data_IF_693374618844
#
_entry.id   IF_693374618844
#
_cell.length_a   1.000
_cell.length_b   1.000
_cell.length_c   1.000
_cell.angle_alpha   90.00
_cell.angle_beta   90.00
_cell.angle_gamma   90.00
#
_symmetry.space_group_name_H-M   'P 1'
#
loop_
_entity.id
_entity.type
_entity.pdbx_description
1 polymer ?
#
# COMPACT_ATOMS: atom_id res chain seq x y z
N UNK A 1 -56.35 -41.25 -23.44
CA UNK A 1 -56.69 -40.82 -22.44
C UNK A 1 -55.50 -41.55 -21.28
N UNK A 2 -55.66 -40.40 -20.51
CA UNK A 2 -54.76 -40.14 -18.86
C UNK A 2 -53.57 -39.94 -19.08
N UNK A 3 -52.96 -38.92 -19.01
CA UNK A 3 -51.95 -38.11 -18.41
C UNK A 3 -52.03 -37.95 -16.91
N UNK A 4 -51.64 -38.88 -16.31
CA UNK A 4 -51.44 -38.96 -14.91
C UNK A 4 -50.72 -38.55 -14.42
N UNK A 5 -50.68 -37.40 -13.35
CA UNK A 5 -50.31 -36.33 -12.50
C UNK A 5 -49.94 -36.68 -11.33
N UNK A 6 -48.01 -36.93 -11.55
CA UNK A 6 -47.67 -37.51 -10.06
C UNK A 6 -47.77 -36.25 -9.49
N UNK A 7 -48.85 -37.05 -8.06
CA UNK A 7 -48.74 -35.86 -7.06
C UNK A 7 -47.58 -35.92 -6.51
N UNK A 8 -46.51 -35.05 -6.50
CA UNK A 8 -45.27 -34.63 -5.03
C UNK A 8 -45.94 -34.75 -4.15
N UNK A 9 -46.07 -35.79 -3.11
CA UNK A 9 -46.52 -35.20 -1.90
C UNK A 9 -45.41 -34.42 -1.28
N UNK A 10 -45.89 -32.96 -0.39
CA UNK A 10 -44.96 -32.20 0.24
C UNK A 10 -44.95 -32.88 1.29
N UNK A 11 -43.82 -33.31 2.16
CA UNK A 11 -43.62 -33.98 3.24
C UNK A 11 -43.71 -32.76 4.20
N UNK A 12 -44.90 -32.48 4.52
CA UNK A 12 -44.39 -31.47 5.78
C UNK A 12 -43.86 -32.00 6.86
N UNK A 13 -42.73 -31.69 7.39
CA UNK A 13 -42.11 -32.06 8.50
C UNK A 13 -42.99 -32.18 9.86
N UNK A 14 -42.99 -33.73 10.20
CA UNK A 14 -43.53 -33.89 11.64
C UNK A 14 -43.46 -32.70 13.00
N UNK A 15 -44.71 -32.15 13.26
CA UNK A 15 -44.59 -31.10 14.59
C UNK A 15 -43.69 -31.49 15.47
N UNK A 16 -42.80 -30.73 16.32
CA UNK A 16 -41.56 -31.36 17.15
C UNK A 16 -42.00 -32.05 18.49
N UNK A 17 -41.76 -32.80 18.39
CA UNK A 17 -42.15 -33.49 19.79
C UNK A 17 -41.63 -33.32 21.10
N UNK A 18 -42.48 -33.10 21.81
CA UNK A 18 -42.01 -32.59 23.63
C UNK A 18 -41.19 -32.59 23.76
N UNK A 19 -40.31 -34.14 23.38
CA UNK A 19 -38.83 -34.61 23.64
C UNK A 19 -37.74 -34.14 23.32
N UNK A 20 -38.19 -33.17 22.45
CA UNK A 20 -36.95 -32.52 22.00
C UNK A 20 -36.42 -30.52 22.22
N UNK A 21 -37.80 -30.65 22.87
CA UNK A 21 -37.55 -29.01 23.91
C UNK A 21 -36.45 -28.74 24.87
N UNK A 22 -35.86 -30.32 25.22
CA UNK A 22 -34.43 -30.20 26.46
C UNK A 22 -33.20 -30.33 25.51
N UNK A 23 -33.38 -29.75 24.10
CA UNK A 23 -32.04 -29.61 23.66
C UNK A 23 -31.42 -28.38 24.44
N UNK A 24 -30.26 -28.44 25.44
CA UNK A 24 -30.20 -26.83 25.38
C UNK A 24 -29.20 -26.39 24.37
N UNK A 25 -29.73 -25.53 23.90
CA UNK A 25 -28.85 -24.85 23.03
C UNK A 25 -27.74 -24.14 23.81
N UNK A 26 -26.57 -25.24 23.80
CA UNK A 26 -25.66 -24.55 24.54
C UNK A 26 -25.10 -23.49 23.67
N UNK A 27 -25.43 -21.99 23.34
CA UNK A 27 -24.62 -21.06 22.94
C UNK A 27 -23.28 -21.39 22.78
N UNK A 28 -22.34 -22.28 21.98
CA UNK A 28 -20.84 -22.02 22.25
C UNK A 28 -20.50 -20.56 22.23
N UNK A 29 -19.78 -20.40 23.10
CA UNK A 29 -19.08 -18.87 23.72
C UNK A 29 -18.46 -18.63 22.60
N UNK A 30 -18.78 -17.09 21.85
CA UNK A 30 -18.43 -17.00 20.39
C UNK A 30 -16.86 -17.41 20.44
N UNK A 31 -16.38 -18.16 19.40
CA UNK A 31 -14.75 -18.45 19.42
C UNK A 31 -14.09 -17.08 19.01
N UNK A 32 -13.29 -16.61 19.87
CA UNK A 32 -12.25 -15.35 20.20
C UNK A 32 -11.19 -15.73 19.07
N UNK A 33 -11.75 -15.58 17.91
CA UNK A 33 -10.48 -15.59 16.64
C UNK A 33 -9.63 -14.55 16.69
N UNK A 34 -8.70 -14.08 15.57
CA UNK A 34 -8.38 -13.09 15.43
C UNK A 34 -9.13 -12.07 14.51
N UNK A 35 -10.39 -12.68 13.74
CA UNK A 35 -10.86 -11.68 12.82
C UNK A 35 -11.69 -11.34 13.93
N UNK A 36 -12.31 -11.80 14.98
CA UNK A 36 -13.23 -11.25 16.19
C UNK A 36 -12.57 -10.02 17.04
N UNK A 37 -11.17 -10.30 17.26
CA UNK A 37 -10.29 -9.47 17.53
C UNK A 37 -10.29 -8.50 17.30
N UNK A 38 -10.27 -8.24 15.68
CA UNK A 38 -9.90 -7.45 14.75
C UNK A 38 -11.11 -6.50 14.69
N UNK A 39 -12.66 -7.10 14.80
CA UNK A 39 -13.48 -6.43 14.80
C UNK A 39 -13.48 -5.38 16.25
N UNK A 40 -13.31 -6.12 17.07
CA UNK A 40 -13.92 -5.51 18.78
C UNK A 40 -13.01 -4.39 18.91
N UNK A 41 -11.50 -3.92 18.20
CA UNK A 41 -10.85 -3.17 18.18
C UNK A 41 -11.19 -2.03 18.15
N UNK A 42 -10.19 -1.24 19.26
CA UNK A 42 -10.27 0.70 19.03
C UNK A 42 -10.16 0.97 17.92
N UNK A 43 -10.99 1.72 16.68
CA UNK A 43 -10.31 2.31 16.04
C UNK A 43 -9.93 3.34 15.58
N UNK A 44 -8.54 3.77 15.19
CA UNK A 44 -8.16 4.91 14.64
C UNK A 44 -9.26 6.25 13.67
N UNK A 45 -9.61 7.01 13.77
CA UNK A 45 -10.23 8.00 12.64
C UNK A 45 -9.27 8.86 11.80
N UNK A 46 -8.14 8.70 12.29
CA UNK A 46 -6.86 9.67 12.01
C UNK A 46 -6.45 8.87 10.75
N UNK A 47 -6.04 7.73 11.02
CA UNK A 47 -4.97 7.08 10.41
C UNK A 47 -6.21 5.51 9.34
N UNK A 48 -7.28 5.89 10.17
CA UNK A 48 -7.83 5.52 8.67
C UNK A 48 -8.88 6.14 7.26
N UNK A 49 -8.67 7.21 7.87
CA UNK A 49 -8.86 8.47 7.37
C UNK A 49 -7.67 8.57 6.14
N UNK A 50 -6.49 8.25 6.61
CA UNK A 50 -5.11 8.85 6.14
C UNK A 50 -4.89 7.66 5.00
N UNK A 51 -5.06 6.26 4.99
CA UNK A 51 -5.80 5.08 4.61
C UNK A 51 -6.55 5.37 3.77
N UNK A 52 -7.85 5.99 3.94
CA UNK A 52 -8.56 5.83 2.74
C UNK A 52 -8.14 7.03 1.38
N UNK A 53 -7.19 7.95 2.20
CA UNK A 53 -6.93 8.58 0.98
C UNK A 53 -5.59 8.01 0.45
N UNK A 54 -4.67 7.32 1.02
CA UNK A 54 -3.30 6.88 0.03
C UNK A 54 -4.48 5.70 -0.81
N UNK A 55 -4.64 4.48 -0.21
CA UNK A 55 -5.53 4.28 -1.20
C UNK A 55 -6.56 4.54 -2.30
N UNK A 56 -6.76 5.94 -2.69
CA UNK A 56 -7.36 6.89 -3.37
C UNK A 56 -6.23 7.22 -4.62
N UNK A 57 -4.92 7.48 -3.88
CA UNK A 57 -3.43 7.69 -4.53
C UNK A 57 -2.96 6.58 -5.34
N UNK A 58 -3.17 5.24 -4.61
CA UNK A 58 -3.07 4.01 -5.44
C UNK A 58 -3.54 3.64 -6.23
N UNK A 59 -4.68 4.25 -6.81
CA UNK A 59 -5.94 4.00 -7.60
C UNK A 59 -5.25 5.01 -8.69
N UNK A 60 -4.84 6.35 -8.34
CA UNK A 60 -4.81 7.15 -9.54
C UNK A 60 -3.56 7.06 -9.93
N UNK A 61 -2.33 6.39 -8.62
CA UNK A 61 -0.84 6.19 -10.23
C UNK A 61 -0.85 4.74 -10.55
N UNK A 62 -1.88 3.72 -10.46
CA UNK A 62 -2.36 3.16 -11.43
C UNK A 62 -2.97 2.70 -12.75
N UNK A 63 -3.89 4.08 -12.17
CA UNK A 63 -4.35 4.75 -13.85
C UNK A 63 -3.38 4.91 -14.57
N UNK A 64 -2.34 6.02 -14.07
CA UNK A 64 -1.01 6.49 -14.95
C UNK A 64 -0.14 5.74 -15.21
N UNK A 65 -0.16 4.63 -14.23
CA UNK A 65 0.80 3.68 -15.11
C UNK A 65 0.47 3.07 -16.25
N UNK A 66 -1.20 2.76 -16.09
CA UNK A 66 -1.53 1.64 -17.81
C UNK A 66 -1.87 3.18 -18.28
N UNK A 67 -1.70 4.32 -18.39
CA UNK A 67 -1.49 5.00 -19.60
C UNK A 67 -0.61 5.29 -20.17
N UNK A 68 0.60 5.34 -19.14
CA UNK A 68 2.18 5.17 -19.62
C UNK A 68 2.66 4.08 -20.25
N UNK A 69 2.53 3.09 -19.77
CA UNK A 69 2.70 1.38 -20.59
C UNK A 69 2.16 1.62 -21.98
N UNK A 70 1.47 2.43 -22.65
CA UNK A 70 1.33 3.02 -23.81
C UNK A 70 2.08 3.48 -25.09
N UNK A 71 2.36 3.19 -25.56
CA UNK A 71 3.20 3.55 -26.77
C UNK A 71 2.76 4.54 -27.60
N UNK A 72 1.09 4.54 -27.65
CA UNK A 72 0.09 5.31 -28.52
C UNK A 72 -0.15 6.77 -28.07
N UNK A 73 0.97 7.78 -27.27
CA UNK A 73 1.15 9.15 -27.00
C UNK A 73 -0.02 9.39 -25.45
N UNK A 74 0.24 10.42 -25.42
CA UNK A 74 0.20 11.16 -23.83
C UNK A 74 -1.89 11.20 -23.42
N UNK A 75 -2.36 10.76 -24.38
CA UNK A 75 -3.65 10.47 -23.92
C UNK A 75 -4.57 9.56 -24.42
N UNK A 76 -5.25 8.82 -23.53
CA UNK A 76 -6.49 7.52 -23.09
C UNK A 76 -8.00 7.77 -23.78
N UNK A 77 -8.70 7.46 -24.46
CA UNK A 77 -9.73 6.97 -25.07
C UNK A 77 -10.88 6.89 -23.71
N UNK A 78 -11.64 7.31 -23.44
CA UNK A 78 -13.00 6.53 -22.41
C UNK A 78 -13.13 5.38 -22.55
N UNK A 79 -13.35 5.26 -24.24
CA UNK A 79 -13.90 4.25 -24.31
C UNK A 79 -12.96 2.67 -24.06
N UNK A 80 -11.52 3.10 -24.07
CA UNK A 80 -10.75 2.24 -23.58
C UNK A 80 -10.62 2.12 -21.88
N UNK A 81 -10.79 3.48 -20.72
CA UNK A 81 -10.46 3.31 -19.75
C UNK A 81 -11.34 2.53 -18.69
N UNK A 82 -12.87 2.67 -19.63
CA UNK A 82 -13.84 1.84 -19.28
C UNK A 82 -13.52 0.15 -19.24
N UNK A 83 -12.56 -0.06 -19.95
CA UNK A 83 -11.93 -1.60 -20.18
C UNK A 83 -11.42 -2.04 -19.01
N UNK A 84 -10.75 -0.97 -18.77
CA UNK A 84 -9.70 -1.22 -17.36
C UNK A 84 -10.36 -1.03 -15.99
N UNK A 85 -11.96 -0.90 -15.99
CA UNK A 85 -12.60 -0.77 -15.05
C UNK A 85 -12.45 -2.29 -14.11
N UNK A 86 -12.32 -3.37 -14.28
CA UNK A 86 -12.38 -4.75 -13.93
C UNK A 86 -10.72 -4.73 -13.14
N UNK A 87 -9.62 -4.60 -13.98
CA UNK A 87 -8.74 -4.46 -13.53
C UNK A 87 -8.13 -3.61 -12.36
N UNK A 88 -8.78 -2.10 -12.44
CA UNK A 88 -8.52 -0.96 -11.47
C UNK A 88 -9.78 -1.78 -10.30
N UNK A 89 -10.12 -2.69 -10.14
CA UNK A 89 -11.44 -2.55 -9.20
C UNK A 89 -12.21 -1.86 -8.73
N UNK A 90 -12.57 -0.53 -9.79
CA UNK A 90 -13.73 0.06 -9.94
C UNK A 90 -14.80 -0.22 -9.69
N UNK A 91 -15.59 0.18 -8.65
CA UNK A 91 -17.02 0.13 -8.67
C UNK A 91 -17.74 0.94 -9.48
N UNK A 92 -16.95 2.01 -9.96
CA UNK A 92 -17.63 3.51 -10.37
C UNK A 92 -17.59 3.40 -11.58
N UNK A 93 -18.03 3.91 -12.76
CA UNK A 93 -17.77 4.19 -14.04
C UNK A 93 -16.14 4.75 -13.87
N UNK A 94 -15.51 4.43 -14.81
CA UNK A 94 -14.46 5.18 -15.19
C UNK A 94 -13.96 6.53 -15.13
N UNK A 95 -15.36 7.05 -16.13
CA UNK A 95 -15.48 8.64 -16.75
C UNK A 95 -15.85 9.45 -15.54
N UNK A 96 -16.28 8.72 -14.62
CA UNK A 96 -17.34 9.37 -13.24
C UNK A 96 -15.94 9.62 -12.15
N UNK A 97 -15.60 8.29 -12.09
CA UNK A 97 -13.84 8.70 -10.89
C UNK A 97 -12.69 9.96 -12.09
N UNK A 98 -12.61 9.98 -12.74
CA UNK A 98 -11.90 10.67 -13.82
C UNK A 98 -12.42 12.35 -13.53
N UNK A 99 -13.48 12.55 -13.77
CA UNK A 99 -14.10 13.88 -13.51
C UNK A 99 -14.48 14.50 -12.08
N UNK A 100 -13.93 13.32 -11.27
CA UNK A 100 -14.12 13.47 -9.91
C UNK A 100 -12.70 14.54 -8.98
N UNK A 101 -11.75 14.24 -10.10
CA UNK A 101 -10.28 14.74 -9.80
C UNK A 101 -9.97 15.53 -11.18
N UNK A 102 -10.46 16.66 -11.40
CA UNK A 102 -9.68 17.76 -12.57
C UNK A 102 -8.53 17.85 -12.53
N UNK A 103 -7.95 18.21 -11.11
CA UNK A 103 -6.59 18.48 -11.02
C UNK A 103 -5.44 17.06 -11.01
N UNK A 104 -6.06 16.20 -11.59
CA UNK A 104 -5.24 15.18 -12.05
C UNK A 104 -5.19 14.43 -13.06
N UNK A 105 -6.54 14.42 -13.68
CA UNK A 105 -7.02 14.13 -14.67
C UNK A 105 -7.66 15.05 -15.59
N UNK A 106 -7.38 15.47 -16.54
CA UNK A 106 -7.95 16.63 -17.90
C UNK A 106 -8.80 15.14 -18.75
N UNK A 107 -9.93 15.54 -18.70
CA UNK A 107 -11.12 15.18 -19.64
C UNK A 107 -12.05 16.32 -20.53
N UNK A 108 -11.32 15.67 -22.03
CA UNK A 108 -11.27 16.99 -23.10
C UNK A 108 -12.04 15.83 -24.35
N UNK A 109 -12.92 16.47 -25.07
CA UNK A 109 -13.33 15.91 -26.64
C UNK A 109 -11.57 15.72 -27.41
N UNK A 110 -11.38 14.86 -28.05
CA UNK A 110 -10.70 15.20 -29.24
C UNK A 110 -11.22 15.93 -30.27
N UNK A 111 -10.08 16.62 -31.10
CA UNK A 111 -11.05 17.55 -31.95
C UNK A 111 -10.89 17.03 -33.34
N UNK A 112 -10.45 15.60 -33.89
CA UNK A 112 -10.81 15.31 -35.32
C UNK A 112 -11.53 14.39 -34.70
N UNK A 113 -11.22 12.99 -33.69
CA UNK A 113 -12.30 12.07 -33.66
C UNK A 113 -13.58 12.03 -32.85
N UNK A 114 -13.99 13.55 -32.47
CA UNK A 114 -14.63 13.60 -31.44
C UNK A 114 -15.10 12.88 -30.07
N UNK A 115 -14.12 11.85 -30.21
CA UNK A 115 -14.02 10.88 -28.90
C UNK A 115 -13.09 11.86 -27.65
N UNK A 116 -14.34 11.18 -26.07
CA UNK A 116 -13.83 12.00 -24.86
C UNK A 116 -12.36 11.24 -24.79
N UNK A 117 -11.92 11.64 -24.85
CA UNK A 117 -9.95 11.54 -24.38
C UNK A 117 -9.75 11.53 -23.12
N UNK A 118 -9.03 11.49 -22.29
CA UNK A 118 -8.25 11.93 -21.02
C UNK A 118 -7.01 11.49 -20.76
N UNK A 119 -6.23 13.22 -21.02
CA UNK A 119 -4.89 13.03 -20.55
C UNK A 119 -4.55 13.26 -18.82
N UNK A 120 -3.19 13.10 -18.47
CA UNK A 120 -2.55 13.61 -17.30
C UNK A 120 -2.35 14.92 -16.79
N UNK A 121 -2.88 15.73 -16.08
CA UNK A 121 -2.30 17.38 -15.65
C UNK A 121 -0.65 17.41 -15.74
N UNK A 122 0.02 18.37 -16.67
CA UNK A 122 1.19 19.00 -16.28
C UNK A 122 1.73 18.78 -14.82
N UNK A 123 1.02 19.01 -14.09
CA UNK A 123 1.29 18.74 -12.34
C UNK A 123 1.51 17.99 -11.89
N UNK A 124 0.42 17.03 -12.05
CA UNK A 124 0.97 15.36 -11.29
C UNK A 124 2.31 14.89 -12.25
N UNK A 125 2.18 15.08 -13.35
CA UNK A 125 3.41 14.72 -14.04
C UNK A 125 4.76 15.02 -13.84
N UNK A 126 4.61 16.49 -13.30
CA UNK A 126 6.26 16.90 -12.34
C UNK A 126 5.98 16.11 -11.51
N UNK A 127 4.60 15.85 -10.91
CA UNK A 127 5.14 15.47 -9.30
C UNK A 127 5.61 13.76 -9.01
N UNK A 128 5.26 13.34 -10.27
CA UNK A 128 5.57 11.96 -10.50
C UNK A 128 7.04 11.83 -10.92
N UNK A 129 7.61 12.87 -12.19
CA UNK A 129 8.94 12.67 -12.14
C UNK A 129 9.51 13.27 -11.02
N UNK A 130 9.51 14.34 -10.19
CA UNK A 130 9.73 14.08 -8.83
C UNK A 130 9.73 13.50 -7.62
N UNK A 131 9.43 12.62 -7.84
CA UNK A 131 8.79 11.41 -7.09
C UNK A 131 10.35 10.24 -7.57
N UNK A 132 10.46 10.23 -8.92
CA UNK A 132 11.35 9.64 -8.75
C UNK A 132 12.37 10.00 -8.62
N UNK A 133 12.93 11.37 -8.95
CA UNK A 133 14.02 11.84 -9.01
C UNK A 133 14.71 11.82 -7.33
N UNK A 134 13.70 12.01 -5.97
CA UNK A 134 14.26 12.23 -5.41
C UNK A 134 14.42 10.74 -4.62
N UNK A 135 14.10 9.51 -5.11
CA UNK A 135 14.31 8.33 -4.90
C UNK A 135 15.73 8.22 -5.25
N UNK A 136 16.01 8.43 -6.48
CA UNK A 136 17.54 8.58 -6.91
C UNK A 136 18.10 9.49 -6.20
N UNK A 137 17.86 10.47 -5.74
CA UNK A 137 18.93 11.26 -4.35
C UNK A 137 19.22 10.63 -3.04
N UNK A 138 18.08 10.21 -2.89
CA UNK A 138 18.36 9.07 -1.37
C UNK A 138 18.25 7.61 -1.80
N UNK A 139 19.98 7.79 -2.91
CA UNK A 139 20.06 6.14 -2.85
C UNK A 139 20.91 5.70 -1.62
N UNK A 140 21.63 6.28 -0.97
CA UNK A 140 22.47 6.35 -0.13
C UNK A 140 21.52 5.96 1.40
N UNK A 141 20.49 6.49 1.42
CA UNK A 141 19.59 6.03 2.54
C UNK A 141 18.90 4.78 1.96
N UNK A 142 18.37 4.62 0.96
CA UNK A 142 17.52 3.28 0.59
C UNK A 142 19.15 2.11 0.44
N UNK A 143 20.41 2.38 0.49
CA UNK A 143 21.58 1.15 0.52
C UNK A 143 21.15 1.05 1.95
N UNK A 144 21.10 1.60 3.14
CA UNK A 144 21.04 1.58 4.51
C UNK A 144 19.86 1.04 5.20
N UNK A 145 18.53 1.29 4.10
CA UNK A 145 17.45 0.25 4.53
C UNK A 145 17.72 -1.19 3.84
N UNK A 146 18.33 -1.16 3.18
CA UNK A 146 18.44 -2.59 2.15
C UNK A 146 19.43 -3.00 3.26
N UNK A 147 20.54 -2.98 3.55
CA UNK A 147 21.62 -3.17 4.34
C UNK A 147 20.81 -3.72 6.09
N UNK A 148 20.62 -2.88 6.53
CA UNK A 148 19.77 -3.07 7.83
C UNK A 148 18.40 -4.30 7.64
N UNK A 149 17.58 -4.36 6.83
CA UNK A 149 17.36 -5.39 6.31
C UNK A 149 17.99 -6.69 6.09
N UNK A 150 18.95 -6.74 5.53
CA UNK A 150 19.85 -7.76 5.55
C UNK A 150 20.34 -8.01 6.69
N UNK A 151 20.61 -7.48 7.60
CA UNK A 151 21.48 -7.38 9.11
C UNK A 151 20.43 -7.99 9.91
N UNK A 152 19.34 -7.89 9.95
CA UNK A 152 17.67 -8.19 10.52
C UNK A 152 17.28 -9.61 9.77
N UNK A 153 17.83 -10.34 9.14
CA UNK A 153 17.36 -11.69 8.47
C UNK A 153 18.44 -12.55 9.30
N UNK A 154 18.07 -13.78 9.57
CA UNK A 154 18.94 -14.95 10.44
C UNK A 154 19.68 -15.25 9.86
N UNK A 155 20.33 -15.27 8.02
CA UNK A 155 21.43 -16.19 7.38
C UNK A 155 22.36 -14.51 6.92
N UNK A 156 21.82 -13.46 7.07
CA UNK A 156 21.97 -12.10 6.14
C UNK A 156 21.74 -12.65 4.88
N UNK A 157 20.53 -13.19 4.33
CA UNK A 157 20.21 -13.05 3.22
C UNK A 157 18.73 -13.41 2.91
N UNK A 158 18.64 -12.86 1.82
CA UNK A 158 16.73 -11.72 1.50
C UNK A 158 16.44 -12.58 -0.15
N UNK A 159 15.89 -12.88 -0.08
CA UNK A 159 15.08 -13.01 -1.59
C UNK A 159 14.91 -11.60 -2.24
N UNK A 160 15.11 -11.19 -3.57
CA UNK A 160 14.89 -10.12 -4.40
C UNK A 160 13.22 -10.27 -4.67
N UNK A 161 12.31 -11.15 -4.99
CA UNK A 161 11.15 -11.46 -5.23
C UNK A 161 10.56 -10.25 -4.03
N UNK A 162 10.59 -10.74 -2.34
CA UNK A 162 10.24 -10.02 -1.35
C UNK A 162 10.79 -8.74 -1.18
N UNK A 163 12.24 -8.55 -1.63
CA UNK A 163 12.42 -7.09 -2.01
C UNK A 163 11.64 -5.96 -2.96
N UNK A 164 11.74 -6.94 -4.21
CA UNK A 164 10.21 -6.43 -5.24
C UNK A 164 8.76 -6.30 -4.81
N UNK A 165 8.51 -6.55 -3.53
CA UNK A 165 7.05 -6.43 -3.89
C UNK A 165 6.99 -5.58 -2.18
N UNK A 166 8.32 -5.21 -1.75
CA UNK A 166 8.53 -4.04 -0.37
C UNK A 166 9.17 -2.30 -1.70
N UNK A 167 9.85 -2.69 -2.43
CA UNK A 167 10.04 -1.64 -3.41
C UNK A 167 9.71 -0.39 -3.05
N UNK A 168 8.40 0.20 -3.23
CA UNK A 168 7.77 1.30 -3.18
C UNK A 168 7.78 2.03 -1.51
N UNK A 169 7.69 0.83 -0.32
CA UNK A 169 7.74 0.70 0.77
C UNK A 169 8.64 1.34 1.42
N UNK A 170 9.96 0.74 0.79
CA UNK A 170 11.60 0.91 1.15
C UNK A 170 11.90 2.16 0.33
N UNK A 171 11.09 2.87 -0.57
CA UNK A 171 11.66 3.79 -1.15
C UNK A 171 13.11 3.63 -2.14
N UNK A 172 12.74 2.71 -2.55
CA UNK A 172 13.56 1.86 -4.15
C UNK A 172 13.40 2.35 -5.14
N UNK A 173 14.53 2.50 -6.02
CA UNK A 173 14.48 3.06 -7.43
C UNK A 173 13.56 1.76 -8.42
N UNK A 174 12.97 1.71 -9.21
CA UNK A 174 12.98 0.94 -10.16
C UNK A 174 13.90 -0.43 -10.79
N UNK A 175 14.56 0.13 -10.83
CA UNK A 175 15.91 -0.25 -11.51
C UNK A 175 17.18 -0.24 -10.27
N UNK A 176 16.42 -1.01 -9.16
CA UNK A 176 17.52 -1.29 -7.80
C UNK A 176 18.22 -2.48 -7.87
N UNK A 177 18.07 -3.40 -8.86
CA UNK A 177 19.04 -4.08 -8.55
C UNK A 177 20.22 -3.82 -9.36
N UNK A 178 20.08 -3.00 -10.35
CA UNK A 178 21.68 -2.41 -10.73
C UNK A 178 22.07 -1.00 -10.13
N UNK A 179 21.14 -0.18 -10.18
CA UNK A 179 21.00 1.21 -9.55
C UNK A 179 22.09 1.01 -8.03
N UNK A 180 21.20 0.04 -7.17
CA UNK A 180 21.54 -0.52 -5.62
C UNK A 180 22.80 -1.60 -5.26
N UNK A 181 21.65 -2.55 -5.73
CA UNK A 181 22.82 -4.11 -5.67
C UNK A 181 23.79 -3.86 -6.15
N UNK A 182 23.80 -3.34 -7.61
CA UNK A 182 24.90 -3.55 -8.97
C UNK A 182 26.20 -2.69 -8.10
N UNK A 183 25.82 -1.87 -8.08
CA UNK A 183 27.16 -0.61 -7.60
C UNK A 183 27.53 -1.02 -6.43
N UNK A 184 26.63 -0.67 -5.52
CA UNK A 184 27.28 -1.36 -4.13
C UNK A 184 27.65 -2.69 -3.94
N UNK A 185 28.62 -3.43 -4.48
CA UNK A 185 28.98 -4.57 -4.56
C UNK A 185 29.92 -4.93 -3.47
N UNK A 186 30.25 -4.05 -2.70
CA UNK A 186 30.84 -4.32 -1.69
C UNK A 186 30.03 -4.33 -0.47
N UNK A 187 28.86 -3.97 -0.34
CA UNK A 187 28.03 -4.31 0.84
C UNK A 187 27.08 -5.60 0.54
N UNK A 188 26.68 -5.64 -0.95
CA UNK A 188 25.91 -6.37 -1.42
C UNK A 188 26.71 -7.44 -2.44
N UNK A 189 25.95 -8.72 -1.71
CA UNK A 189 26.56 -10.24 -2.96
C UNK A 189 25.11 -10.93 -3.67
N UNK A 190 25.29 -10.65 -4.94
CA UNK A 190 23.79 -11.74 -5.39
C UNK A 190 24.45 -12.83 -5.57
N UNK A 191 24.11 -13.45 -4.83
CA UNK A 191 24.54 -14.99 -4.61
C UNK A 191 23.99 -15.95 -5.68
N UNK A 192 22.21 -16.25 -5.96
CA UNK A 192 21.72 -16.33 -6.95
C UNK A 192 21.01 -15.32 -7.80
N UNK A 193 20.33 -15.59 -8.97
CA UNK A 193 19.61 -14.92 -9.87
C UNK A 193 18.24 -14.40 -8.82
N UNK A 194 18.39 -14.88 -7.70
CA UNK A 194 16.90 -14.30 -6.81
C UNK A 194 17.35 -14.15 -5.52
N UNK A 195 18.58 -14.15 -5.05
CA UNK A 195 18.80 -13.94 -3.42
C UNK A 195 19.81 -12.79 -3.52
N UNK A 196 20.03 -11.91 -2.37
CA UNK A 196 20.97 -11.65 -2.63
C UNK A 196 21.33 -11.63 -0.59
N UNK A 197 23.12 -11.63 -0.86
CA UNK A 197 23.23 -11.94 0.55
C UNK A 197 24.32 -10.26 1.55
N UNK A 198 24.32 -10.12 2.49
CA UNK A 198 25.22 -9.33 3.14
C UNK A 198 26.71 -9.42 3.30
N UNK A 199 27.25 -9.08 2.25
CA UNK A 199 28.98 -8.81 2.01
C UNK A 199 29.32 -8.54 3.72
N UNK A 200 29.27 -7.38 4.02
CA UNK A 200 29.92 -6.32 5.00
C UNK A 200 28.73 -6.34 6.31
N UNK A 201 29.37 -6.42 7.73
CA UNK A 201 28.17 -6.12 8.49
C UNK A 201 28.78 -4.90 9.11
N UNK A 202 28.21 -4.10 9.40
CA UNK A 202 28.32 -2.31 9.73
C UNK A 202 27.39 -2.18 10.83
N UNK A 203 28.34 -2.62 12.19
CA UNK A 203 28.00 -2.38 13.82
C UNK A 203 27.60 -0.77 13.68
N UNK A 204 27.90 0.17 12.97
CA UNK A 204 27.34 1.55 13.43
C UNK A 204 25.53 1.64 12.89
N UNK A 205 25.72 0.86 11.43
CA UNK A 205 24.12 0.34 11.64
C UNK A 205 22.86 -0.24 11.81
N UNK A 206 24.03 -0.97 13.26
CA UNK A 206 23.46 -2.08 14.26
C UNK A 206 22.32 -1.37 15.66
N UNK A 207 21.80 -0.32 15.49
CA UNK A 207 20.98 0.60 16.09
C UNK A 207 19.92 0.37 15.64
N UNK A 208 18.81 0.14 16.70
CA UNK A 208 17.30 -0.12 16.11
C UNK A 208 16.72 1.41 16.65
N UNK A 209 15.87 1.35 15.74
CA UNK A 209 14.81 2.98 16.31
C UNK A 209 14.19 3.20 17.61
N UNK A 210 14.25 1.64 18.28
CA UNK A 210 13.79 1.68 19.61
C UNK A 210 15.32 2.39 20.44
N UNK A 211 16.21 1.98 20.38
CA UNK A 211 17.33 2.41 21.10
C UNK A 211 17.43 3.85 20.97
N UNK A 212 17.45 4.42 19.73
CA UNK A 212 17.73 6.03 19.51
C UNK A 212 16.42 6.65 20.18
N UNK A 213 15.21 5.96 20.15
CA UNK A 213 13.71 7.10 21.21
C UNK A 213 14.50 6.69 22.41
N UNK A 214 14.71 5.54 23.42
CA UNK A 214 15.59 5.24 24.42
C UNK A 214 16.80 6.70 24.75
N UNK A 215 17.54 6.46 24.36
CA UNK A 215 18.26 7.90 24.04
C UNK A 215 17.91 9.14 24.58
N UNK A 216 17.29 9.39 23.55
CA UNK A 216 16.23 10.43 23.69
C UNK A 216 15.29 10.72 25.14
N UNK A 217 14.49 9.89 25.33
CA UNK A 217 13.61 9.99 26.61
C UNK A 217 14.75 9.97 27.92
N UNK A 218 16.06 9.37 27.68
CA UNK A 218 17.02 9.23 28.65
C UNK A 218 17.65 11.11 28.71
N UNK A 219 17.91 11.19 27.59
CA UNK A 219 18.67 12.62 27.60
C UNK A 219 17.50 13.98 27.81
N UNK A 220 16.52 13.28 27.35
CA UNK A 220 15.32 14.65 26.92
C UNK A 220 14.96 15.11 28.31
N UNK A 221 14.20 13.98 29.23
CA UNK A 221 12.85 13.66 29.65
C UNK A 221 13.14 12.88 31.40
N UNK A 222 14.81 12.61 31.04
CA UNK A 222 15.63 12.16 32.95
C UNK A 222 14.67 10.87 33.23
N UNK A 223 13.84 9.88 32.32
CA UNK A 223 13.49 9.00 33.14
C UNK A 223 14.16 7.70 33.67
N UNK A 224 13.21 7.04 34.32
CA UNK A 224 14.25 6.47 35.17
C UNK A 224 14.58 5.26 34.45
N UNK A 225 15.98 4.79 34.12
CA UNK A 225 16.49 3.28 34.07
C UNK A 225 15.80 2.45 33.73
N UNK A 226 14.81 2.43 35.24
CA UNK A 226 14.41 0.92 35.54
C UNK A 226 12.99 0.73 34.94
N UNK A 227 12.83 1.88 34.29
CA UNK A 227 11.38 1.38 33.37
C UNK A 227 11.31 1.79 32.18
N UNK A 228 12.49 2.55 31.51
CA UNK A 228 12.68 2.44 29.96
C UNK A 228 13.51 1.67 29.31
N UNK A 229 14.51 1.37 30.07
CA UNK A 229 15.68 0.32 29.47
C UNK A 229 14.90 -0.60 28.35
N UNK A 230 14.10 -1.02 28.31
CA UNK A 230 13.59 -1.89 27.28
C UNK A 230 12.32 -2.06 27.08
N UNK A 231 11.91 -0.39 27.20
CA UNK A 231 10.87 -0.35 26.52
C UNK A 231 10.35 0.02 25.38
N UNK A 232 9.22 -0.21 24.63
CA UNK A 232 8.32 0.62 23.53
C UNK A 232 7.95 1.60 24.29
N UNK A 233 8.11 2.41 22.44
CA UNK A 233 7.42 3.67 22.93
C UNK A 233 5.73 3.07 22.52
N UNK A 234 4.62 3.75 23.28
CA UNK A 234 3.07 3.12 23.62
C UNK A 234 2.44 4.49 23.46
N UNK A 235 1.69 4.34 21.80
CA UNK A 235 0.30 4.75 22.04
C UNK A 235 -0.99 4.80 21.92
N UNK A 236 -2.09 4.95 22.77
CA UNK A 236 -3.35 4.17 22.72
C UNK A 236 -4.00 5.05 21.98
N UNK A 237 -4.88 4.49 21.01
CA UNK A 237 -6.18 5.46 20.45
C UNK A 237 -7.12 6.54 21.87
N UNK A 238 -7.40 7.29 20.87
CA UNK A 238 -8.91 7.66 21.96
C UNK A 238 -9.64 7.02 22.15
N UNK A 239 -10.17 6.67 23.43
CA UNK A 239 -11.15 5.46 23.89
C UNK A 239 -10.89 4.63 23.94
N UNK A 240 -9.50 3.97 23.64
CA UNK A 240 -9.28 2.63 24.57
C UNK A 240 -9.49 2.12 25.34
N UNK A 241 -10.37 1.05 25.51
CA UNK A 241 -10.68 0.21 26.64
C UNK A 241 -9.69 -0.76 27.40
N UNK A 242 -8.96 -0.21 28.32
CA UNK A 242 -8.15 -1.01 29.41
C UNK A 242 -8.67 -2.39 29.87
N UNK A 243 -8.58 -3.48 29.45
CA UNK A 243 -9.09 -4.79 30.21
C UNK A 243 -8.47 -4.75 31.39
N UNK A 244 -9.03 -5.12 32.68
CA UNK A 244 -8.78 -5.21 34.00
C UNK A 244 -7.23 -6.28 33.84
N UNK A 245 -6.49 -5.64 34.52
CA UNK A 245 -4.89 -6.01 34.41
C UNK A 245 -3.84 -6.24 33.07
N UNK A 246 -4.24 -5.45 32.15
CA UNK A 246 -3.58 -5.15 31.09
C UNK A 246 -2.33 -4.34 30.78
N UNK A 247 -2.74 -3.05 32.08
CA UNK A 247 -1.54 -2.22 32.56
C UNK A 247 -0.50 -3.30 33.09
N UNK A 248 -0.69 -3.77 33.93
CA UNK A 248 0.46 -4.75 34.33
C UNK A 248 1.02 -5.30 33.58
N UNK A 249 0.45 -6.27 33.08
CA UNK A 249 0.52 -7.31 31.89
C UNK A 249 1.60 -6.55 31.04
N UNK A 250 1.14 -5.30 30.75
CA UNK A 250 1.91 -4.34 29.13
C UNK A 250 3.00 -3.71 30.37
N UNK A 251 3.14 -3.24 31.41
CA UNK A 251 4.06 -3.21 32.31
C UNK A 251 5.36 -3.97 32.60
N UNK A 252 4.81 -5.25 33.01
CA UNK A 252 5.66 -6.45 32.95
C UNK A 252 6.29 -7.22 31.78
N UNK A 253 5.69 -6.52 30.33
CA UNK A 253 5.71 -7.36 29.55
C UNK A 253 7.36 -6.24 28.88
N UNK A 254 7.24 -4.74 29.32
CA UNK A 254 7.65 -3.25 28.51
C UNK A 254 9.57 -3.77 29.82
N UNK A 255 9.26 -4.87 31.30
CA UNK A 255 9.99 -4.83 31.60
C UNK A 255 11.43 -6.00 31.13
N UNK A 256 10.38 -6.75 30.36
CA UNK A 256 11.60 -8.49 29.91
C UNK A 256 12.59 -7.48 29.43
N UNK A 257 13.70 -8.73 29.27
CA UNK A 257 14.84 -8.40 28.39
C UNK A 257 14.37 -7.93 26.87
N UNK A 258 15.28 -7.10 26.38
CA UNK A 258 15.12 -6.72 25.10
C UNK A 258 16.46 -7.14 24.50
N UNK A 259 15.95 -8.31 23.04
CA UNK A 259 17.04 -8.50 22.33
C UNK A 259 16.95 -7.41 21.13
N UNK A 260 18.27 -7.31 20.74
CA UNK A 260 17.67 -6.54 19.49
C UNK A 260 17.90 -7.41 18.56
N UNK A 261 17.26 -7.05 17.54
CA UNK A 261 16.55 -6.75 15.94
C UNK A 261 18.14 -7.65 15.43
N UNK A 262 19.25 -6.73 15.14
CA UNK A 262 20.52 -7.35 14.53
C UNK A 262 21.46 -8.48 15.90
N UNK A 263 20.86 -8.69 16.80
CA UNK A 263 21.56 -9.46 17.65
C UNK A 263 21.10 -10.89 16.73
N UNK A 264 22.55 -11.96 16.43
CA UNK A 264 22.36 -13.09 15.64
C UNK A 264 22.38 -14.35 17.05
N UNK A 265 22.29 -13.79 18.25
CA UNK A 265 21.76 -15.07 19.53
C UNK A 265 21.33 -16.07 18.89
N UNK A 266 21.39 -17.20 18.75
CA UNK A 266 20.47 -18.52 18.56
C UNK A 266 19.30 -18.37 18.72
N UNK A 267 18.32 -18.63 17.85
CA UNK A 267 17.15 -18.47 17.55
C UNK A 267 16.56 -18.67 19.42
N UNK A 268 15.75 -17.41 19.87
CA UNK A 268 15.39 -17.38 21.86
C UNK A 268 14.60 -18.66 21.59
N UNK A 269 14.85 -19.54 21.92
CA UNK A 269 14.49 -21.35 21.98
C UNK A 269 12.99 -21.16 23.21
N UNK A 270 12.17 -21.24 22.15
CA UNK A 270 10.35 -21.35 23.08
C UNK A 270 10.63 -21.87 23.80
N UNK A 271 11.24 -23.18 24.04
CA UNK A 271 11.53 -24.19 25.14
C UNK A 271 11.84 -23.90 26.51
N UNK A 272 12.26 -22.98 26.86
CA UNK A 272 12.84 -22.35 28.05
C UNK A 272 11.32 -21.79 28.75
N UNK A 273 11.79 -21.66 30.34
CA UNK A 273 10.74 -20.58 30.98
C UNK A 273 10.63 -19.17 30.42
N UNK A 274 9.24 -18.71 30.19
CA UNK A 274 9.24 -17.08 29.75
C UNK A 274 9.53 -16.85 28.16
N UNK A 275 10.16 -18.43 27.57
CA UNK A 275 10.76 -18.03 26.26
C UNK A 275 9.71 -17.17 25.29
N UNK A 276 8.41 -17.67 25.60
CA UNK A 276 7.43 -17.59 24.66
C UNK A 276 7.27 -15.89 24.68
N UNK A 277 7.69 -15.22 25.45
CA UNK A 277 7.11 -13.81 25.93
C UNK A 277 9.14 -13.07 25.44
N UNK A 278 9.68 -13.62 25.68
CA UNK A 278 11.10 -13.21 25.20
C UNK A 278 10.67 -13.03 23.82
N UNK A 279 10.60 -14.29 22.72
CA UNK A 279 10.36 -14.67 21.33
C UNK A 279 9.20 -13.38 20.86
N UNK A 280 7.88 -13.31 21.54
CA UNK A 280 7.15 -12.39 21.17
C UNK A 280 7.97 -11.15 21.29
N UNK A 281 8.52 -10.79 22.48
CA UNK A 281 9.04 -9.15 22.46
C UNK A 281 10.44 -8.93 20.98
N UNK A 282 10.79 -9.69 20.72
CA UNK A 282 11.79 -9.84 19.88
C UNK A 282 11.18 -9.97 18.60
N UNK A 283 9.70 -10.87 18.36
CA UNK A 283 9.23 -10.61 17.03
C UNK A 283 8.94 -9.20 16.93
N UNK A 284 8.65 -8.53 17.87
CA UNK A 284 8.15 -7.13 18.40
C UNK A 284 9.22 -6.23 17.78
N UNK A 285 10.21 -6.64 18.77
CA UNK A 285 10.93 -5.56 17.93
C UNK A 285 11.47 -5.66 16.89
N UNK A 286 11.68 -6.67 15.56
CA UNK A 286 12.27 -6.94 14.19
C UNK A 286 11.16 -6.45 13.80
N UNK A 287 9.47 -6.15 14.06
CA UNK A 287 8.48 -6.16 13.15
C UNK A 287 8.46 -4.11 13.28
N UNK A 288 8.65 -3.45 14.48
CA UNK A 288 9.05 -2.52 14.81
C UNK A 288 10.14 -1.69 13.98
N UNK A 289 11.23 -2.15 13.75
CA UNK A 289 12.54 -1.73 13.06
C UNK A 289 12.11 -2.35 11.83
N UNK A 290 11.63 -3.34 11.04
CA UNK A 290 11.00 -3.30 10.08
C UNK A 290 10.07 -1.99 8.74
N UNK A 291 9.22 -1.65 9.94
CA UNK A 291 8.35 -0.82 9.86
C UNK A 291 8.97 0.62 10.26
N UNK A 292 9.45 0.70 11.34
CA UNK A 292 10.57 2.04 11.51
C UNK A 292 11.36 2.09 9.82
N UNK A 293 11.85 1.22 9.30
CA UNK A 293 13.14 1.33 8.10
C UNK A 293 11.80 1.61 6.60
N UNK A 294 10.55 1.68 6.36
CA UNK A 294 9.85 1.85 5.55
C UNK A 294 9.72 3.72 5.11
N UNK A 295 9.43 3.44 4.19
CA UNK A 295 9.25 5.77 3.95
C UNK A 295 8.00 6.44 4.50
N UNK A 296 7.06 5.45 4.66
CA UNK A 296 5.71 6.28 5.15
C UNK A 296 5.38 5.12 6.63
N UNK A 297 6.38 4.53 7.14
CA UNK A 297 6.11 3.75 8.79
C UNK A 297 5.41 3.05 8.59
N UNK A 298 4.18 1.90 7.41
CA UNK A 298 3.65 1.39 7.00
C UNK A 298 3.67 0.34 6.15
N UNK A 299 2.70 -0.80 6.23
CA UNK A 299 3.27 -1.55 5.52
C UNK A 299 2.06 -2.75 5.38
N UNK A 300 1.60 -3.47 3.84
CA UNK A 300 0.24 -4.13 4.00
C UNK A 300 1.05 -5.46 4.69
N UNK A 301 -0.06 -6.25 5.93
CA UNK A 301 0.37 -7.13 6.15
C UNK A 301 0.63 -8.61 5.48
N UNK A 302 0.57 -8.82 4.57
CA UNK A 302 0.32 -9.87 3.31
C UNK A 302 1.66 -9.72 2.76
N UNK A 303 2.70 -8.77 2.34
CA UNK A 303 3.84 -7.98 2.83
C UNK A 303 4.48 -8.77 3.31
N UNK A 304 4.20 -8.14 4.87
CA UNK A 304 5.06 -8.70 5.84
C UNK A 304 4.93 -10.53 6.39
N UNK A 305 4.01 -10.95 5.31
CA UNK A 305 4.36 -12.81 5.77
C UNK A 305 5.22 -13.14 4.53
N UNK A 306 6.20 -12.46 3.66
CA UNK A 306 6.82 -12.68 2.89
C UNK A 306 8.28 -13.25 3.79
N UNK A 307 8.63 -12.15 4.51
CA UNK A 307 9.76 -11.96 5.34
C UNK A 307 9.37 -12.85 6.55
N UNK A 308 8.56 -13.71 6.63
CA UNK A 308 8.41 -14.12 8.11
C UNK A 308 9.65 -15.23 8.24
N UNK A 309 9.76 -15.83 6.84
CA UNK A 309 10.94 -17.17 7.09
C UNK A 309 12.32 -16.17 7.28
N UNK A 310 12.56 -15.74 6.90
CA UNK A 310 13.78 -14.78 6.93
C UNK A 310 14.13 -14.36 8.32
N UNK A 311 13.27 -13.87 9.11
CA UNK A 311 13.61 -12.70 9.97
C UNK A 311 13.13 -14.27 11.19
N UNK A 312 12.94 -15.25 10.86
CA UNK A 312 12.48 -16.13 11.75
C UNK A 312 11.65 -16.18 12.73
N UNK A 313 10.62 -15.37 12.45
CA UNK A 313 8.88 -14.93 13.16
C UNK A 313 7.92 -16.19 12.88
N UNK A 314 8.15 -17.42 13.33
CA UNK A 314 7.02 -18.11 13.31
C UNK A 314 5.92 -18.22 13.56
N UNK A 315 5.71 -17.07 14.71
CA UNK A 315 4.32 -16.37 14.44
C UNK A 315 3.25 -15.83 14.04
N UNK A 316 2.20 -15.96 14.14
CA UNK A 316 1.29 -15.78 13.18
C UNK A 316 1.01 -13.91 13.21
N UNK A 317 1.83 -13.27 12.81
CA UNK A 317 1.94 -11.73 12.37
C UNK A 317 0.83 -10.97 12.96
N UNK A 318 -0.17 -11.22 12.23
CA UNK A 318 -1.55 -10.76 11.95
C UNK A 318 -2.10 -10.71 13.86
N UNK A 319 -1.85 -11.83 14.56
CA UNK A 319 -2.19 -12.11 15.77
C UNK A 319 -1.05 -11.25 16.75
N UNK A 320 -0.06 -11.15 16.31
CA UNK A 320 0.84 -10.80 17.12
C UNK A 320 0.76 -8.88 17.21
N UNK A 321 0.41 -8.76 15.96
CA UNK A 321 -0.03 -7.16 16.05
C UNK A 321 -1.40 -6.79 16.54
N UNK A 322 -2.41 -7.36 16.62
CA UNK A 322 -3.49 -7.00 17.77
C UNK A 322 -3.00 -7.19 19.00
N UNK A 323 -2.14 -8.14 19.32
CA UNK A 323 -1.42 -8.26 20.43
C UNK A 323 -1.38 -6.66 21.25
N UNK A 324 -0.75 -5.82 20.46
CA UNK A 324 0.02 -5.02 21.14
C UNK A 324 -0.60 -3.98 20.12
N UNK A 325 -1.65 -3.31 20.54
CA UNK A 325 -2.72 -2.38 19.93
C UNK A 325 -1.94 -0.66 20.26
N UNK A 326 -0.74 -0.83 20.99
CA UNK A 326 0.09 0.74 21.96
C UNK A 326 0.76 0.59 20.99
N UNK A 327 1.57 -0.15 20.05
CA UNK A 327 2.65 0.30 19.36
C UNK A 327 2.21 0.06 17.57
N UNK A 328 1.46 -0.91 17.46
CA UNK A 328 1.16 -1.22 15.74
C UNK A 328 -0.56 -1.11 16.15
N UNK A 329 -0.78 0.09 14.91
CA UNK A 329 -2.29 0.12 14.43
C UNK A 329 -2.60 -0.96 12.71
N UNK A 330 -3.64 -1.48 12.96
CA UNK A 330 -4.19 -2.21 11.83
C UNK A 330 -5.61 -1.18 11.39
N UNK A 331 -5.32 -1.15 9.84
CA UNK A 331 -6.33 -0.43 9.04
C UNK A 331 -6.85 -1.42 8.18
N UNK A 332 -8.51 -1.65 8.30
CA UNK A 332 -8.90 -2.67 7.64
C UNK A 332 -9.50 -1.57 6.25
N UNK A 333 -8.77 -0.56 6.03
CA UNK A 333 -9.66 0.33 4.89
C UNK A 333 -8.75 0.08 3.51
N UNK A 334 -9.92 -0.62 2.94
CA UNK A 334 -9.55 -1.66 1.60
C UNK A 334 -9.64 -2.44 1.38
N UNK A 335 -8.97 -3.59 0.59
CA UNK A 335 -9.05 -4.61 0.18
C UNK A 335 -7.74 -5.46 1.68
N UNK A 336 -6.91 -4.88 1.52
CA UNK A 336 -5.69 -5.66 2.33
C UNK A 336 -5.32 -4.99 3.45
N UNK A 337 -5.23 -5.52 4.42
CA UNK A 337 -4.82 -4.99 5.86
C UNK A 337 -3.77 -4.42 6.31
N UNK A 338 -3.26 -3.39 6.71
CA UNK A 338 -2.42 -2.75 6.60
C UNK A 338 -2.13 -2.14 7.88
N UNK A 339 -0.69 -2.16 8.08
CA UNK A 339 -0.07 -1.97 9.53
C UNK A 339 0.32 -0.44 9.92
N UNK A 340 0.62 0.36 10.78
CA UNK A 340 0.74 1.58 10.77
C UNK A 340 1.62 1.31 12.18
N UNK A 341 2.90 2.05 11.92
CA UNK A 341 3.69 2.41 13.33
C UNK A 341 3.63 3.50 14.31
N UNK A 342 2.50 3.36 15.22
CA UNK A 342 1.43 4.19 16.05
C UNK A 342 2.79 5.82 16.48
N UNK A 343 3.56 5.49 16.76
CA UNK A 343 4.63 6.37 17.33
C UNK A 343 5.21 7.44 15.93
N UNK A 344 5.25 7.58 14.90
CA UNK A 344 5.50 7.79 14.32
C UNK A 344 4.53 8.55 13.11
N UNK A 345 3.37 8.58 14.08
CA UNK A 345 2.21 9.40 13.70
C UNK A 345 1.17 10.45 14.43
N UNK A 346 1.10 11.89 14.03
CA UNK A 346 0.34 12.29 14.81
C UNK A 346 -0.48 13.18 13.91
N UNK A 347 -1.89 12.95 14.49
CA UNK A 347 -3.08 13.90 13.68
C UNK A 347 -3.10 13.39 11.91
N UNK A 348 -2.71 12.14 11.46
CA UNK A 348 -2.85 11.71 10.62
C UNK A 348 -1.47 12.21 9.48
N UNK A 349 -0.22 12.70 9.93
CA UNK A 349 0.56 13.04 8.89
C UNK A 349 1.60 12.17 10.06
N UNK A 350 3.22 12.13 9.48
CA UNK A 350 4.26 11.67 10.37
C UNK A 350 4.87 12.46 10.71
N UNK A 351 5.27 12.12 12.09
CA UNK A 351 5.91 13.08 12.63
C UNK A 351 7.58 13.45 12.28
N UNK A 352 8.32 12.14 11.75
CA UNK A 352 9.34 12.68 10.85
C UNK A 352 9.24 12.39 9.71
N UNK A 353 8.96 13.39 8.98
CA UNK A 353 8.99 12.82 7.29
C UNK A 353 10.42 12.98 6.07
N UNK A 354 9.96 12.09 5.72
CA UNK A 354 11.14 11.82 4.77
C UNK A 354 10.74 12.39 3.41
N UNK A 355 11.75 12.68 2.44
CA UNK A 355 11.45 13.79 1.37
C UNK A 355 10.43 12.76 0.18
N UNK A 356 11.16 11.69 -0.01
CA UNK A 356 10.00 10.83 -0.54
C UNK A 356 8.34 10.71 -0.07
N UNK A 357 8.30 10.99 1.12
CA UNK A 357 7.04 11.13 1.87
C UNK A 357 6.73 12.72 1.30
N UNK A 358 7.18 13.47 1.10
CA UNK A 358 6.58 14.84 1.16
C UNK A 358 6.28 15.08 0.39
N UNK A 359 7.31 14.60 -0.79
CA UNK A 359 6.92 14.50 -2.78
C UNK A 359 5.41 13.49 -2.47
N UNK A 360 5.69 12.84 -2.06
CA UNK A 360 3.97 11.79 -1.85
C UNK A 360 2.88 12.12 -1.54
N UNK A 361 3.37 13.15 -0.46
CA UNK A 361 1.74 14.14 0.20
C UNK A 361 1.84 15.21 -0.92
N UNK A 362 2.58 15.59 -1.67
CA UNK A 362 1.94 16.61 -2.35
C UNK A 362 0.86 16.27 -3.44
N UNK A 363 1.30 14.77 -4.18
CA UNK A 363 0.60 13.65 -4.96
C UNK A 363 -0.94 13.93 -3.82
N UNK A 364 -0.73 13.29 -3.26
CA UNK A 364 -2.01 13.03 -1.98
C UNK A 364 -3.04 14.35 -2.15
N UNK A 365 -2.53 15.41 -1.63
CA UNK A 365 -2.95 16.76 -1.37
C UNK A 365 -3.74 17.00 -3.09
N UNK A 366 -2.92 17.05 -3.72
CA UNK A 366 -3.87 17.38 -5.01
C UNK A 366 -4.72 16.15 -5.84
N UNK A 367 -4.95 15.07 -5.06
CA UNK A 367 -5.73 14.03 -5.45
C UNK A 367 -6.74 14.59 -4.29
N UNK A 368 -7.03 14.80 -3.30
CA UNK A 368 -7.75 15.61 -1.92
C UNK A 368 -8.37 16.53 -2.38
N UNK A 369 -7.80 17.81 -3.13
CA UNK A 369 -8.85 19.01 -3.71
C UNK A 369 -10.37 18.60 -4.50
N UNK A 370 -9.59 17.39 -5.20
CA UNK A 370 -11.07 16.87 -6.22
C UNK A 370 -11.63 17.46 -6.86
N UNK A 371 -13.21 17.37 -6.46
CA UNK A 371 -13.50 18.50 -7.75
C UNK A 371 -13.62 20.25 -7.49
N UNK A 372 -12.83 20.69 -6.09
CA UNK A 372 -13.02 22.11 -5.49
C UNK A 372 -12.53 22.75 -6.82
N UNK A 373 -13.53 24.13 -6.95
CA UNK A 373 -12.87 25.42 -8.51
C UNK A 373 -11.86 25.70 -7.47
N UNK A 374 -10.79 25.60 -7.73
CA UNK A 374 -9.37 26.67 -7.42
C UNK A 374 -9.60 27.06 -8.55
N UNK A 375 -8.39 28.81 -8.17
CA UNK A 375 -8.48 29.55 -9.37
C UNK A 375 -7.44 28.62 -10.37
N UNK A 376 -6.83 27.81 -10.21
CA UNK A 376 -5.89 27.19 -10.89
C UNK A 376 -6.75 26.14 -11.65
N UNK A 377 -7.89 25.91 -11.72
CA UNK A 377 -8.85 25.60 -12.75
C UNK A 377 -9.64 26.32 -13.92
N UNK A 378 -9.41 27.61 -13.03
CA UNK A 378 -9.85 28.93 -14.00
C UNK A 378 -8.62 28.89 -14.84
N UNK A 379 -7.64 28.93 -14.70
CA UNK A 379 -6.09 29.17 -15.47
C UNK A 379 -5.94 28.02 -16.63
N UNK A 380 -6.54 26.60 -16.28
CA UNK A 380 -6.83 25.72 -16.70
C UNK A 380 -7.68 25.42 -18.02
N UNK A 381 -8.54 26.16 -17.76
CA UNK A 381 -9.89 26.61 -18.88
C UNK A 381 -9.46 27.60 -19.56
N UNK A 382 -8.62 28.70 -19.09
CA UNK A 382 -7.96 29.70 -19.63
C UNK A 382 -6.94 29.41 -20.87
N UNK A 383 -6.26 28.97 -20.63
CA UNK A 383 -4.88 28.00 -20.95
C UNK A 383 -5.31 26.71 -22.30
N UNK A 384 -6.67 26.61 -21.72
CA UNK A 384 -7.41 25.13 -22.71
C UNK A 384 -7.92 26.17 -23.57
N UNK A 385 -8.43 26.94 -23.64
CA UNK A 385 -8.99 28.47 -24.36
C UNK A 385 -7.61 28.53 -25.08
N UNK A 386 -7.14 29.17 -24.95
CA UNK A 386 -5.31 29.66 -25.51
C UNK A 386 -4.87 28.90 -26.50
N UNK A 387 -4.85 27.39 -25.61
CA UNK A 387 -4.04 25.92 -26.55
C UNK A 387 -5.39 25.39 -27.94
N UNK A 388 -6.17 25.76 -27.29
CA UNK A 388 -8.00 25.56 -28.57
C UNK A 388 -7.82 27.16 -29.14
N UNK A 389 -7.20 28.26 -29.34
CA UNK A 389 -7.27 29.61 -30.06
C UNK A 389 -6.12 29.40 -30.87
N UNK A 390 -5.06 28.85 -30.35
CA UNK A 390 -3.69 28.50 -31.20
C UNK A 390 -3.82 27.13 -32.29
N UNK A 391 -4.84 26.71 -32.42
CA UNK A 391 -5.28 25.92 -33.35
C UNK A 391 -5.70 26.20 -34.52
N UNK A 392 -6.19 27.32 -33.89
CA UNK A 392 -6.52 28.45 -35.43
C UNK A 392 -5.50 29.36 -35.98
N UNK A 393 -4.62 28.46 -36.60
CA UNK A 393 -3.85 29.04 -37.48
C UNK A 393 -4.51 28.45 -38.77
N UNK A 394 -5.30 29.76 -39.50
CA UNK A 394 -4.95 29.96 -40.94
C UNK A 394 -5.32 28.96 -41.83
N UNK A 395 -6.30 29.03 -42.28
CA UNK A 395 -7.08 28.40 -43.76
C UNK A 395 -6.83 29.49 -44.68
N UNK A 396 -5.42 29.84 -45.37
CA UNK A 396 -5.61 29.92 -46.59
C UNK A 396 -5.60 29.37 -47.88
N UNK A 397 -6.86 29.92 -47.98
CA UNK A 397 -7.50 29.25 -49.71
C UNK A 397 -6.32 29.47 -50.68
N UNK A 398 -6.63 29.00 -51.75
CA UNK A 398 -6.14 28.80 -53.04
C UNK A 398 -5.16 27.85 -53.04
N UNK A 399 -5.39 26.86 -53.38
CA UNK A 399 -4.41 25.78 -54.61
C UNK A 399 -5.02 24.29 -55.05
N UNK A 400 -5.72 24.97 -55.74
CA UNK A 400 -6.10 23.95 -56.89
C UNK A 400 -5.80 23.00 -57.41
N UNK A 401 -6.59 21.42 -58.00
CA UNK A 401 -5.91 20.38 -58.13
C UNK A 401 -4.47 19.37 -58.14
N UNK A 402 -5.73 18.51 -58.17
CA UNK A 402 -4.76 16.71 -59.11
C UNK A 402 -4.49 15.49 -57.84
N UNK A 403 -5.68 14.43 -57.69
CA UNK A 403 -5.00 13.39 -56.91
C UNK A 403 -6.31 12.65 -56.27
N UNK A 404 -7.13 12.66 -57.35
CA UNK A 404 -8.20 11.59 -57.07
C UNK A 404 -7.65 10.04 -57.25
N UNK A 405 -7.33 9.61 -55.94
CA UNK A 405 -6.64 8.01 -56.29
C UNK A 405 -7.47 7.14 -55.74
N UNK A 406 -9.30 7.28 -56.01
CA UNK A 406 -10.07 6.34 -55.98
C UNK A 406 -9.80 4.97 -56.85
N UNK A 407 -9.04 4.04 -55.95
CA UNK A 407 -8.92 2.79 -57.18
C UNK A 407 -10.39 1.99 -57.97
N UNK A 408 -10.21 1.97 -58.90
CA UNK A 408 -11.78 1.20 -59.26
C UNK A 408 -11.72 -0.13 -59.93
N UNK A 409 -10.93 -0.75 -59.09
CA UNK A 409 -10.93 -2.65 -59.24
C UNK A 409 -11.58 -3.41 -58.32
N UNK A 410 -11.71 -2.73 -57.39
CA UNK A 410 -12.37 -3.57 -56.72
C UNK A 410 -13.97 -3.83 -55.90
N UNK A 411 -14.73 -2.96 -56.85
CA UNK A 411 -15.90 -3.13 -56.99
C UNK A 411 -16.66 -4.16 -58.17
N UNK A 412 -15.32 -5.14 -58.30
CA UNK A 412 -16.33 -6.52 -59.41
C UNK A 412 -16.61 -7.65 -58.32
N UNK A 413 -17.74 -7.29 -57.25
CA UNK A 413 -18.22 -7.96 -56.90
C UNK A 413 -19.64 -8.09 -56.40
N UNK A 414 -20.89 -8.55 -56.72
CA UNK A 414 -22.04 -8.35 -56.41
C UNK A 414 -23.04 -7.52 -57.28
N UNK A 415 -23.66 -7.35 -58.32
CA UNK A 415 -24.93 -8.35 -58.49
C UNK A 415 -25.28 -8.98 -59.65
N UNK A 416 -25.19 -9.91 -59.59
CA UNK A 416 -25.73 -10.84 -61.01
C UNK A 416 -27.48 -10.94 -60.30
N UNK A 417 -28.27 -10.16 -60.79
CA UNK A 417 -29.30 -10.48 -60.70
C UNK A 417 -30.76 -10.11 -61.79
N UNK A 418 -30.30 -10.34 -62.86
CA UNK A 418 -31.20 -10.00 -63.87
C UNK A 418 -32.63 -10.39 -63.92
N UNK A 419 -33.62 -9.51 -64.86
CA UNK A 419 -33.70 -8.19 -65.00
C UNK A 419 -35.54 -7.58 -64.85
#
# INVERSE_FOLDING_TARGET
MSLSCILKHRIFPPPPSPFTLFIQRRWKKPTVSAQTRLEDRVRDPHLDKLMSHLKRLDLVLRIHHLMSARKRGPFVSLTLLSRWRNILGLHIPVGLFLRKYPHVFLVFVHPFRKNTCCRITKRMKELILLEGLVVKQQETEAVKRVKKLLMMSLNGTLRLHALRLFKRELGLPEDFRDSILGKYSADFRLVDLEVVALVDWDAELAVARVEEWREKEYSEKWLSEFETKFAFPVSFPTGFKFERGFKERLKNWQRLPYAKPYERKEVVRVRTCGGIERYEKRAVAVLHELLSLTVEKMVEVDQLAHFRRDFGVEVNVRELLLRHPGIFYLSTKGKTLTVFLREAYRKGGLVEPNPVYETRRNMLDLVLLGCRKTKLLLDCDESNKEESNVVACEVNEEGERQGDWVIPFLEKCEENRSP
#
